data_IF_688377539140
#
_entry.id   IF_688377539140
#
_cell.length_a   1.000
_cell.length_b   1.000
_cell.length_c   1.000
_cell.angle_alpha   90.00
_cell.angle_beta   90.00
_cell.angle_gamma   90.00
#
_symmetry.space_group_name_H-M   'P 1'
#
loop_
_entity.id
_entity.type
_entity.pdbx_description
1 polymer ?
#
# COMPACT_ATOMS: atom_id res chain seq x y z
N UNK A 1 12.37 -7.40 23.68
CA UNK A 1 13.67 -8.16 23.15
C UNK A 1 14.27 -6.28 22.89
N UNK A 2 15.68 -6.70 23.37
CA UNK A 2 15.94 -5.11 22.90
C UNK A 2 16.17 -4.69 21.31
N UNK A 3 15.87 -3.93 20.86
CA UNK A 3 15.56 -3.74 19.28
C UNK A 3 16.91 -3.79 18.40
N UNK A 4 18.17 -2.68 19.27
CA UNK A 4 19.40 -2.34 18.80
C UNK A 4 20.07 -4.41 18.71
N UNK A 5 19.95 -4.86 20.04
CA UNK A 5 20.24 -6.25 19.61
C UNK A 5 19.68 -7.24 18.54
N UNK A 6 18.86 -6.75 18.08
CA UNK A 6 17.80 -7.54 17.52
C UNK A 6 18.18 -7.36 16.03
N UNK A 7 18.21 -6.07 15.70
CA UNK A 7 18.95 -5.66 14.44
C UNK A 7 20.53 -6.24 14.34
N UNK A 8 21.30 -5.88 15.11
CA UNK A 8 22.88 -5.99 14.81
C UNK A 8 23.11 -7.40 14.62
N UNK A 9 22.41 -8.38 15.33
CA UNK A 9 21.95 -9.73 14.90
C UNK A 9 21.37 -10.30 13.63
N UNK A 10 20.41 -9.69 12.84
CA UNK A 10 20.27 -9.36 11.83
C UNK A 10 21.08 -9.22 10.74
N UNK A 11 21.46 -7.96 10.85
CA UNK A 11 22.85 -7.49 10.47
C UNK A 11 24.13 -8.47 10.20
N UNK A 12 24.67 -8.80 11.43
CA UNK A 12 25.75 -10.10 11.43
C UNK A 12 25.06 -11.24 10.81
N UNK A 13 23.71 -11.45 10.60
CA UNK A 13 23.68 -13.09 9.37
C UNK A 13 23.56 -12.76 8.37
N UNK A 14 22.93 -11.03 8.17
CA UNK A 14 23.13 -10.98 6.49
C UNK A 14 24.24 -11.10 6.33
N UNK A 15 25.58 -10.54 6.35
CA UNK A 15 27.03 -10.49 6.52
C UNK A 15 27.42 -11.88 6.46
N UNK A 16 26.94 -12.63 6.88
CA UNK A 16 27.53 -14.25 6.85
C UNK A 16 26.21 -15.20 6.72
N UNK A 17 25.38 -15.25 6.03
CA UNK A 17 24.31 -15.93 5.70
C UNK A 17 24.24 -17.21 5.96
N UNK A 18 24.60 -17.89 7.14
CA UNK A 18 24.73 -19.39 7.10
C UNK A 18 23.04 -20.11 7.15
N UNK A 19 22.52 -21.03 6.08
CA UNK A 19 21.51 -21.90 5.85
C UNK A 19 20.61 -22.62 7.19
N UNK A 20 22.25 -23.13 7.79
CA UNK A 20 22.11 -23.85 9.10
C UNK A 20 22.94 -23.52 10.16
N UNK A 21 22.47 -23.35 11.27
CA UNK A 21 23.46 -22.78 12.64
C UNK A 21 23.89 -23.91 13.48
N UNK A 22 23.08 -25.22 13.14
CA UNK A 22 23.53 -26.51 13.96
C UNK A 22 24.41 -27.26 13.28
N UNK A 23 25.05 -27.15 12.13
CA UNK A 23 26.37 -27.40 11.82
C UNK A 23 27.75 -27.21 12.21
N UNK A 24 28.16 -26.93 13.28
CA UNK A 24 29.53 -26.72 13.68
C UNK A 24 30.59 -27.61 13.23
N UNK A 25 30.11 -28.50 12.91
CA UNK A 25 30.91 -30.22 12.20
C UNK A 25 31.04 -30.38 11.24
N UNK A 26 30.83 -30.23 10.10
CA UNK A 26 30.21 -30.75 8.56
C UNK A 26 30.88 -29.91 7.61
N UNK A 27 31.36 -30.47 7.13
CA UNK A 27 32.72 -29.52 6.40
C UNK A 27 32.46 -28.94 4.69
N UNK A 28 31.19 -28.00 5.08
CA UNK A 28 30.64 -27.52 3.81
C UNK A 28 29.84 -26.81 4.04
N UNK A 29 29.42 -25.40 4.82
CA UNK A 29 28.70 -24.15 5.90
C UNK A 29 28.40 -23.69 4.13
N UNK A 30 26.93 -23.67 3.91
CA UNK A 30 26.36 -23.17 2.36
C UNK A 30 26.13 -21.63 3.10
N UNK A 31 26.64 -21.02 2.49
CA UNK A 31 25.76 -19.96 2.51
C UNK A 31 24.25 -19.06 1.50
N UNK A 32 23.57 -18.78 2.34
CA UNK A 32 22.56 -18.74 2.02
C UNK A 32 21.94 -17.15 1.12
N UNK A 33 21.73 -17.28 -0.02
CA UNK A 33 21.30 -15.66 -0.91
C UNK A 33 19.65 -15.22 -0.67
N UNK A 34 20.06 -14.19 0.28
CA UNK A 34 18.77 -13.66 0.75
C UNK A 34 18.39 -12.37 0.28
N UNK A 35 16.94 -11.73 -0.21
CA UNK A 35 16.53 -10.27 -0.52
C UNK A 35 15.85 -9.63 0.92
N UNK A 36 16.32 -8.45 1.03
CA UNK A 36 15.72 -7.82 2.12
C UNK A 36 14.89 -6.65 1.71
N UNK A 37 13.68 -6.60 1.83
CA UNK A 37 12.57 -5.63 1.42
C UNK A 37 12.73 -4.41 2.25
N UNK A 38 12.58 -3.50 2.11
CA UNK A 38 12.19 -2.02 3.00
C UNK A 38 11.18 -1.67 1.85
N UNK A 39 10.18 -1.56 2.82
CA UNK A 39 8.70 -1.29 2.60
C UNK A 39 8.28 0.33 3.19
N UNK A 40 8.06 1.22 1.75
CA UNK A 40 7.37 2.24 2.40
C UNK A 40 8.81 3.53 2.91
N UNK A 41 9.57 3.38 2.28
CA UNK A 41 11.06 4.35 3.25
C UNK A 41 10.62 5.85 2.41
N UNK A 42 9.85 6.25 3.30
CA UNK A 42 9.27 7.74 2.68
C UNK A 42 10.63 8.66 3.42
N UNK A 43 11.11 8.36 4.23
CA UNK A 43 12.57 8.91 4.99
C UNK A 43 13.67 8.11 4.83
N UNK A 44 14.93 8.75 4.15
CA UNK A 44 16.33 7.70 3.81
C UNK A 44 16.66 7.61 4.93
N UNK A 45 16.86 8.59 5.71
CA UNK A 45 17.80 8.64 7.06
C UNK A 45 17.48 7.29 8.07
N UNK A 46 16.28 6.66 7.61
CA UNK A 46 15.79 5.64 8.31
C UNK A 46 17.03 4.36 7.63
N UNK A 47 17.40 3.81 7.01
CA UNK A 47 18.38 3.08 6.15
C UNK A 47 19.50 3.28 6.79
N UNK A 48 19.87 4.08 7.75
CA UNK A 48 21.37 4.55 8.23
C UNK A 48 21.47 3.21 9.22
N UNK A 49 20.85 2.96 9.85
CA UNK A 49 21.17 1.82 11.07
C UNK A 49 21.15 0.67 10.34
N UNK A 50 20.15 0.24 9.44
CA UNK A 50 19.85 -1.07 9.18
C UNK A 50 20.73 -1.60 7.46
N UNK A 51 21.42 -0.86 7.25
CA UNK A 51 21.68 -0.42 5.55
C UNK A 51 22.62 -1.92 5.83
N UNK A 52 22.83 -3.01 4.91
CA UNK A 52 23.63 -4.18 4.89
C UNK A 52 24.92 -3.62 4.36
N UNK A 53 25.44 -3.13 5.02
CA UNK A 53 26.80 -2.45 4.19
C UNK A 53 27.73 -3.88 3.45
N UNK A 54 28.21 -4.59 4.46
CA UNK A 54 29.11 -6.03 3.99
C UNK A 54 28.83 -6.97 3.52
N UNK A 55 27.54 -6.85 3.47
CA UNK A 55 26.66 -8.38 2.73
C UNK A 55 26.39 -8.45 1.44
N UNK A 56 26.23 -9.24 1.15
CA UNK A 56 26.72 -10.20 -0.29
C UNK A 56 24.75 -10.79 -0.87
N UNK A 57 23.74 -9.77 -0.93
CA UNK A 57 22.56 -10.37 -1.16
C UNK A 57 21.98 -9.00 -2.09
N UNK A 58 20.39 -9.02 -2.51
CA UNK A 58 20.11 -8.06 -2.68
C UNK A 58 18.79 -7.29 -2.10
N UNK A 59 18.50 -6.21 -1.82
CA UNK A 59 18.22 -4.77 -1.37
C UNK A 59 16.92 -4.62 -2.24
N UNK A 60 15.30 -4.62 -2.08
CA UNK A 60 14.28 -3.82 -2.62
C UNK A 60 13.69 -2.84 -1.61
N UNK A 61 13.68 -1.61 -2.27
CA UNK A 61 13.56 -0.33 -1.31
C UNK A 61 12.08 -0.13 -2.29
N UNK A 62 10.66 0.16 -1.71
CA UNK A 62 9.79 1.03 -1.82
C UNK A 62 9.65 2.05 -1.30
N UNK A 63 8.98 2.81 -2.04
CA UNK A 63 8.80 4.72 -1.60
C UNK A 63 7.70 5.02 -2.31
N UNK A 64 7.25 6.06 -1.68
CA UNK A 64 6.32 7.19 -2.09
C UNK A 64 6.85 8.89 -2.72
N UNK A 65 8.16 9.36 -2.06
CA UNK A 65 8.50 10.30 -2.42
C UNK A 65 9.35 10.08 -3.81
N UNK A 66 8.88 10.73 -4.68
CA UNK A 66 9.44 10.87 -6.03
C UNK A 66 10.91 11.31 -5.85
N UNK A 67 11.69 11.59 -5.08
CA UNK A 67 13.06 12.25 -5.22
C UNK A 67 13.64 11.16 -4.51
N UNK A 68 12.85 9.95 -3.92
CA UNK A 68 13.84 8.28 -2.90
C UNK A 68 14.84 8.06 -4.26
N UNK A 69 14.72 8.08 -5.54
CA UNK A 69 15.57 7.48 -6.58
C UNK A 69 16.81 8.16 -6.45
N UNK A 70 16.98 9.54 -6.39
CA UNK A 70 18.54 9.79 -6.06
C UNK A 70 19.04 9.87 -5.17
N UNK A 71 18.23 9.80 -4.21
CA UNK A 71 18.67 9.80 -2.74
C UNK A 71 19.61 8.31 -2.24
N UNK A 72 18.66 7.43 -2.55
CA UNK A 72 18.65 5.89 -2.12
C UNK A 72 19.82 5.24 -3.20
N UNK A 73 20.03 5.55 -4.69
CA UNK A 73 20.32 4.87 -5.98
C UNK A 73 20.76 5.94 -6.57
N UNK A 74 21.73 6.48 -6.03
CA UNK A 74 22.72 7.93 -7.30
C UNK A 74 23.05 6.91 -8.80
N UNK A 75 23.35 5.32 -8.59
CA UNK A 75 24.28 4.55 -9.72
C UNK A 75 23.05 3.52 -10.48
N UNK A 76 22.06 3.74 -9.79
CA UNK A 76 20.79 2.55 -9.65
C UNK A 76 19.88 3.10 -10.64
N UNK A 77 19.19 2.37 -12.18
CA UNK A 77 18.09 2.56 -12.66
C UNK A 77 16.16 2.17 -11.88
N UNK A 78 16.43 3.30 -10.67
CA UNK A 78 15.15 2.80 -9.92
C UNK A 78 13.92 3.16 -10.64
N UNK A 79 12.90 2.26 -10.20
CA UNK A 79 11.76 1.63 -11.24
C UNK A 79 10.69 2.64 -10.79
N UNK A 80 10.29 3.71 -11.87
CA UNK A 80 8.63 4.29 -11.70
C UNK A 80 7.99 3.81 -11.59
N UNK A 81 6.62 2.94 -11.11
CA UNK A 81 5.54 2.29 -11.31
C UNK A 81 4.84 3.03 -12.08
N UNK A 82 4.18 3.53 -13.12
CA UNK A 82 3.14 3.96 -13.55
C UNK A 82 2.24 3.44 -13.26
N UNK A 83 0.60 4.61 -13.72
CA UNK A 83 -0.26 3.92 -13.47
C UNK A 83 -0.95 2.26 -14.40
N UNK A 84 -1.81 2.09 -14.38
CA UNK A 84 -1.85 1.14 -15.20
C UNK A 84 -2.45 1.23 -17.14
N UNK A 85 -2.53 0.33 -17.68
CA UNK A 85 -2.85 1.58 -19.26
C UNK A 85 -4.04 1.20 -19.74
N UNK A 86 -4.68 1.88 -20.31
CA UNK A 86 -5.91 2.07 -20.51
C UNK A 86 -6.90 0.88 -20.41
N UNK A 87 -6.39 -0.21 -21.69
CA UNK A 87 -7.18 -1.53 -21.60
C UNK A 87 -6.72 -2.34 -20.12
N UNK A 88 -5.42 -2.71 -19.83
CA UNK A 88 -5.77 -3.34 -18.17
C UNK A 88 -6.33 -2.39 -17.24
N UNK A 89 -6.79 -1.39 -17.06
CA UNK A 89 -7.47 -0.54 -15.77
C UNK A 89 -8.89 -1.02 -16.42
N UNK A 90 -9.25 -0.75 -17.57
CA UNK A 90 -11.01 -1.25 -18.35
C UNK A 90 -11.20 -2.72 -17.96
N UNK A 91 -9.88 -3.64 -18.47
CA UNK A 91 -10.22 -5.03 -18.18
C UNK A 91 -10.16 -5.19 -16.44
N UNK A 92 -9.58 -4.85 -15.67
CA UNK A 92 -9.66 -4.60 -13.95
C UNK A 92 -11.10 -4.12 -13.73
N UNK A 93 -11.81 -2.88 -14.36
CA UNK A 93 -12.69 -2.30 -13.47
C UNK A 93 -13.85 -3.40 -13.82
N UNK A 94 -14.20 -4.10 -15.56
CA UNK A 94 -14.76 -4.94 -15.74
C UNK A 94 -14.39 -6.48 -15.06
N UNK A 95 -13.40 -6.75 -14.40
CA UNK A 95 -13.46 -7.58 -13.60
C UNK A 95 -13.72 -7.65 -12.24
N UNK A 96 -13.69 -6.67 -11.33
CA UNK A 96 -14.17 -6.23 -10.69
C UNK A 96 -15.34 -5.76 -10.27
N UNK A 97 -16.26 -5.27 -11.15
CA UNK A 97 -17.54 -5.00 -10.98
C UNK A 97 -18.42 -6.76 -11.22
N UNK A 98 -17.81 -7.58 -11.74
CA UNK A 98 -18.13 -8.91 -12.51
C UNK A 98 -18.73 -9.08 -13.87
N UNK A 99 -18.27 -8.07 -14.38
CA UNK A 99 -19.01 -7.37 -16.04
C UNK A 99 -17.70 -8.26 -16.72
N UNK A 100 -16.75 -9.10 -16.86
CA UNK A 100 -16.12 -9.43 -17.69
C UNK A 100 -16.79 -10.06 -19.00
N UNK A 101 -18.03 -10.07 -19.27
CA UNK A 101 -18.40 -10.85 -20.14
C UNK A 101 -18.99 -10.24 -21.18
N UNK A 102 -19.04 -8.87 -20.68
CA UNK A 102 -19.98 -7.91 -21.29
C UNK A 102 -19.12 -7.18 -23.02
N UNK A 103 -20.22 -7.82 -24.23
CA UNK A 103 -19.91 -7.59 -25.28
C UNK A 103 -20.16 -6.67 -26.00
N UNK A 104 -20.89 -5.30 -25.39
CA UNK A 104 -21.48 -4.26 -25.90
C UNK A 104 -20.66 -3.69 -25.84
N UNK A 105 -20.51 -3.09 -27.04
CA UNK A 105 -19.59 -1.77 -27.39
C UNK A 105 -19.92 -0.50 -26.61
N UNK A 106 -21.46 -0.24 -26.65
CA UNK A 106 -21.53 1.01 -25.68
C UNK A 106 -20.97 0.74 -23.92
N UNK A 107 -20.77 -0.15 -23.31
CA UNK A 107 -20.58 -0.28 -22.16
C UNK A 107 -19.27 -0.48 -22.05
N UNK A 108 -18.50 -1.12 -23.00
CA UNK A 108 -16.93 -0.65 -23.07
C UNK A 108 -16.75 0.61 -23.39
N UNK A 109 -17.42 1.45 -24.27
CA UNK A 109 -16.86 3.30 -24.55
C UNK A 109 -16.97 3.51 -22.93
N UNK A 110 -18.68 3.42 -22.25
CA UNK A 110 -18.13 3.84 -21.14
C UNK A 110 -17.07 3.19 -19.56
N UNK A 111 -17.11 2.50 -19.56
CA UNK A 111 -15.92 1.38 -18.84
C UNK A 111 -14.60 1.96 -19.08
N UNK A 112 -14.34 2.01 -20.19
CA UNK A 112 -12.92 3.24 -20.71
C UNK A 112 -12.91 4.17 -20.50
N UNK A 113 -14.21 4.66 -20.73
CA UNK A 113 -14.57 6.20 -19.93
C UNK A 113 -13.84 6.47 -18.34
N UNK A 114 -14.75 5.44 -17.53
CA UNK A 114 -14.58 5.55 -15.88
C UNK A 114 -13.29 5.27 -15.78
N UNK A 115 -12.52 4.64 -16.52
CA UNK A 115 -11.12 4.24 -15.70
C UNK A 115 -9.71 4.93 -16.17
N UNK A 116 -10.15 5.59 -17.49
CA UNK A 116 -9.56 7.24 -17.83
C UNK A 116 -9.83 8.11 -16.98
N UNK A 117 -11.30 8.20 -16.51
CA UNK A 117 -11.30 9.16 -15.20
C UNK A 117 -10.96 9.01 -13.53
N UNK A 118 -10.67 7.71 -13.55
CA UNK A 118 -10.01 7.09 -12.05
C UNK A 118 -8.36 7.10 -12.46
N UNK A 119 -7.85 7.28 -13.69
CA UNK A 119 -6.22 7.98 -13.97
C UNK A 119 -5.50 6.79 -13.72
N UNK A 120 -6.42 5.17 -13.90
CA UNK A 120 -5.13 4.33 -14.36
C UNK A 120 -4.57 3.99 -13.09
N UNK A 121 -5.07 4.41 -11.32
CA UNK A 121 -4.12 4.31 -10.37
C UNK A 121 -5.29 2.51 -10.16
N UNK A 122 -4.34 1.40 -9.80
CA UNK A 122 -4.46 0.40 -9.49
C UNK A 122 -6.07 0.60 -8.03
N UNK A 123 -5.40 1.34 -7.10
CA UNK A 123 -6.09 1.35 -5.76
C UNK A 123 -7.49 1.87 -6.02
N UNK A 124 -7.27 2.97 -6.63
CA UNK A 124 -8.49 3.47 -6.87
C UNK A 124 -9.89 3.19 -7.99
N UNK A 125 -8.72 2.31 -8.74
CA UNK A 125 -9.64 1.51 -9.58
C UNK A 125 -10.65 0.54 -9.11
N UNK A 126 -10.17 0.01 -7.91
CA UNK A 126 -10.51 -1.41 -6.87
C UNK A 126 -11.52 -0.26 -5.82
N UNK A 127 -11.02 0.32 -5.61
CA UNK A 127 -12.38 0.83 -4.61
C UNK A 127 -13.69 1.62 -5.41
N UNK A 128 -13.33 2.07 -6.91
CA UNK A 128 -14.59 2.75 -7.63
C UNK A 128 -15.30 1.65 -7.76
N UNK A 129 -14.86 0.73 -8.33
CA UNK A 129 -15.37 -0.32 -8.98
C UNK A 129 -16.25 -1.17 -7.77
N UNK A 130 -16.11 -1.54 -6.10
CA UNK A 130 -16.77 -2.10 -5.43
C UNK A 130 -18.40 -0.86 -5.24
N UNK A 131 -18.08 0.55 -5.46
CA UNK A 131 -19.17 1.49 -5.13
C UNK A 131 -20.02 1.25 -6.41
N UNK A 132 -19.54 1.00 -8.06
CA UNK A 132 -20.56 0.80 -9.16
C UNK A 132 -21.06 -0.63 -8.18
N UNK A 133 -20.25 -1.49 -8.11
CA UNK A 133 -21.18 -2.81 -7.75
C UNK A 133 -21.91 -2.41 -6.50
N UNK A 134 -21.87 -2.28 -5.43
CA UNK A 134 -22.70 -1.70 -4.44
C UNK A 134 -23.88 -1.03 -4.81
N UNK A 135 -23.55 0.15 -5.53
CA UNK A 135 -24.82 0.79 -5.50
C UNK A 135 -25.59 0.21 -7.12
N UNK A 136 -24.63 -0.63 -7.72
CA UNK A 136 -25.87 -1.33 -8.47
C UNK A 136 -25.65 0.04 -9.85
N UNK A 137 -23.92 0.81 -10.26
CA UNK A 137 -24.51 1.51 -11.07
C UNK A 137 -24.13 1.20 -12.14
N UNK A 138 -24.58 1.85 -13.66
CA UNK A 138 -23.93 1.41 -14.51
C UNK A 138 -23.02 2.46 -14.83
N UNK A 139 -21.62 2.33 -15.74
CA UNK A 139 -20.30 2.91 -15.67
C UNK A 139 -21.04 4.11 -16.35
N UNK A 140 -21.86 4.34 -17.14
CA UNK A 140 -22.57 5.80 -17.05
C UNK A 140 -22.95 6.85 -16.25
N UNK A 141 -23.78 6.00 -15.39
CA UNK A 141 -24.26 6.81 -14.42
C UNK A 141 -23.08 6.95 -13.39
N UNK A 142 -22.28 6.49 -13.12
CA UNK A 142 -21.14 5.99 -12.24
C UNK A 142 -20.46 7.68 -12.50
N UNK A 143 -20.05 7.57 -14.07
CA UNK A 143 -19.06 8.53 -14.59
C UNK A 143 -19.89 10.17 -14.90
N UNK A 144 -21.37 10.35 -14.71
CA UNK A 144 -21.88 11.11 -14.82
C UNK A 144 -22.09 11.43 -12.97
N UNK A 145 -22.01 10.94 -12.34
CA UNK A 145 -21.68 11.56 -10.57
C UNK A 145 -20.15 11.80 -10.43
N UNK A 146 -19.30 10.70 -10.59
CA UNK A 146 -17.96 11.02 -10.49
C UNK A 146 -17.65 12.22 -11.05
N UNK A 147 -18.44 13.16 -12.21
CA UNK A 147 -18.24 14.38 -12.74
C UNK A 147 -18.33 15.63 -11.88
N UNK A 148 -19.11 15.42 -11.43
CA UNK A 148 -19.91 16.36 -9.77
C UNK A 148 -18.65 16.57 -8.79
N UNK A 149 -18.73 17.58 -8.80
CA UNK A 149 -17.03 18.12 -7.49
C UNK A 149 -17.56 17.47 -5.93
N UNK A 150 -18.99 17.19 -5.72
CA UNK A 150 -19.27 17.24 -4.56
C UNK A 150 -19.51 15.57 -4.53
N UNK A 151 -19.37 15.53 -5.80
CA UNK A 151 -19.84 13.55 -5.51
C UNK A 151 -18.72 12.76 -5.45
N UNK A 152 -17.32 13.39 -6.19
CA UNK A 152 -16.11 12.73 -5.86
C UNK A 152 -15.81 12.77 -4.72
N UNK A 153 -16.18 14.12 -3.69
CA UNK A 153 -15.81 13.63 -2.11
C UNK A 153 -16.78 12.98 -1.65
N UNK A 154 -17.78 12.83 -1.73
CA UNK A 154 -18.97 11.35 -1.43
C UNK A 154 -18.42 10.02 -1.78
N UNK A 155 -18.12 10.25 -2.77
CA UNK A 155 -17.61 8.61 -3.55
C UNK A 155 -15.97 8.28 -2.29
N UNK A 156 -15.03 8.92 -2.26
CA UNK A 156 -14.01 8.83 -1.55
C UNK A 156 -14.62 8.55 0.11
N UNK A 157 -15.57 9.21 0.89
CA UNK A 157 -16.07 8.61 2.16
C UNK A 157 -16.41 7.95 2.22
N UNK A 158 -17.45 7.89 1.15
CA UNK A 158 -18.50 6.46 0.78
C UNK A 158 -17.58 5.04 0.71
N UNK A 159 -16.15 4.80 0.54
CA UNK A 159 -15.33 4.13 0.64
C UNK A 159 -14.23 3.97 1.58
N UNK A 160 -14.28 5.23 2.41
CA UNK A 160 -13.88 4.82 3.93
C UNK A 160 -15.08 4.10 5.02
N UNK A 161 -16.22 4.02 4.80
CA UNK A 161 -17.20 3.48 5.46
C UNK A 161 -17.23 2.09 5.42
N UNK A 162 -17.40 1.63 3.81
CA UNK A 162 -16.94 0.76 2.77
C UNK A 162 -15.67 -0.12 3.40
N UNK A 163 -15.23 0.24 3.33
CA UNK A 163 -13.50 -0.01 3.75
C UNK A 163 -13.34 -0.45 5.65
N UNK A 164 -14.02 0.39 5.98
CA UNK A 164 -14.43 0.15 7.84
C UNK A 164 -15.18 -1.25 8.10
N UNK A 165 -16.08 -1.21 7.27
CA UNK A 165 -16.71 -2.65 7.35
C UNK A 165 -16.37 -4.00 6.41
N UNK A 166 -14.65 -4.12 6.26
CA UNK A 166 -14.27 -4.98 5.40
C UNK A 166 -12.48 -5.16 6.03
N UNK A 167 -12.06 -5.76 7.21
CA UNK A 167 -11.75 -6.44 7.89
C UNK A 167 -10.28 -6.46 7.27
N UNK A 168 -9.71 -5.84 6.04
CA UNK A 168 -9.19 -5.92 4.99
C UNK A 168 -8.72 -5.36 4.02
N UNK A 169 -9.27 -4.40 3.72
CA UNK A 169 -9.23 -3.19 2.90
C UNK A 169 -8.26 -1.60 3.75
N UNK A 170 -7.44 -2.29 4.49
CA UNK A 170 -6.51 -1.49 5.65
C UNK A 170 -6.80 0.46 5.16
N UNK A 171 -5.77 0.38 4.30
CA UNK A 171 -5.93 1.89 3.90
C UNK A 171 -6.39 2.85 2.41
N UNK A 172 -7.48 3.24 2.53
CA UNK A 172 -7.89 4.29 1.28
C UNK A 172 -6.76 5.40 1.00
N UNK A 173 -6.58 5.69 -0.31
CA UNK A 173 -6.11 7.35 -0.23
C UNK A 173 -6.69 8.21 0.09
N UNK A 174 -7.73 7.94 0.51
CA UNK A 174 -8.59 9.23 1.06
C UNK A 174 -8.48 9.21 2.72
N UNK A 175 -7.93 8.21 3.33
CA UNK A 175 -7.43 7.85 4.95
C UNK A 175 -5.98 8.57 4.52
N UNK A 176 -5.28 7.96 3.68
CA UNK A 176 -4.02 8.48 4.31
C UNK A 176 -3.84 9.50 4.23
N UNK A 177 -4.56 10.48 3.22
CA UNK A 177 -3.96 11.96 2.77
C UNK A 177 -4.97 13.00 3.74
N UNK A 178 -5.89 12.39 4.63
CA UNK A 178 -6.63 12.52 5.70
C UNK A 178 -5.58 12.70 7.10
N UNK A 179 -5.22 11.98 7.06
CA UNK A 179 -4.01 11.17 7.84
C UNK A 179 -2.79 12.45 8.08
N UNK A 180 -2.30 12.16 7.01
CA UNK A 180 -1.36 13.24 6.61
C UNK A 180 -1.51 14.77 6.68
N UNK A 181 -3.24 15.51 6.79
CA UNK A 181 -3.86 17.07 6.98
C UNK A 181 -3.92 16.98 8.68
N UNK A 182 -3.77 15.48 9.54
CA UNK A 182 -4.27 16.07 10.99
C UNK A 182 -3.46 17.02 11.80
N UNK A 183 -3.68 18.47 11.89
CA UNK A 183 -3.34 19.27 12.68
C UNK A 183 -3.32 18.94 14.02
N UNK A 184 -4.46 18.20 14.91
CA UNK A 184 -4.53 17.53 15.92
C UNK A 184 -5.14 16.11 16.24
N UNK A 185 -4.49 16.06 17.28
CA UNK A 185 -4.70 14.44 17.40
C UNK A 185 -3.68 13.49 16.60
N UNK A 186 -2.59 13.91 15.86
CA UNK A 186 -2.13 13.23 14.82
C UNK A 186 -0.67 12.06 16.30
N UNK A 187 -0.64 12.95 17.07
CA UNK A 187 0.15 12.04 18.43
C UNK A 187 -0.68 10.91 19.11
N UNK A 188 -2.02 11.27 19.27
CA UNK A 188 -2.97 9.89 19.66
C UNK A 188 -2.77 8.87 18.65
N UNK A 189 -3.10 9.44 17.45
CA UNK A 189 -2.91 8.23 16.24
C UNK A 189 -1.62 7.76 16.33
N UNK A 190 -0.39 8.26 16.30
CA UNK A 190 0.61 7.87 16.15
C UNK A 190 0.72 6.81 17.09
N UNK A 191 0.21 6.98 18.26
CA UNK A 191 0.32 5.98 19.38
C UNK A 191 -0.69 4.97 19.53
N UNK A 192 -1.75 5.34 18.47
CA UNK A 192 -3.14 4.16 18.44
C UNK A 192 -2.51 2.81 17.80
N UNK A 193 -1.29 3.71 16.26
CA UNK A 193 -1.18 2.88 15.16
C UNK A 193 0.03 1.85 15.59
N UNK A 194 0.13 2.20 17.33
CA UNK A 194 1.17 1.02 17.79
C UNK A 194 0.44 0.12 18.81
N UNK A 195 -0.97 0.43 18.43
CA UNK A 195 -1.67 -0.54 19.40
C UNK A 195 -2.21 -1.51 17.75
N UNK A 196 -3.65 -2.49 18.86
CA UNK A 196 -3.93 -3.49 17.98
C UNK A 196 -4.75 -2.93 16.79
N UNK A 197 -4.30 -3.47 15.51
CA UNK A 197 -4.74 -2.77 14.29
C UNK A 197 -6.27 -3.46 13.89
N UNK A 198 -6.93 -4.50 14.69
CA UNK A 198 -8.02 -5.15 14.77
C UNK A 198 -9.10 -4.26 15.64
N UNK A 199 -8.82 -3.25 16.02
CA UNK A 199 -9.85 -2.33 17.21
C UNK A 199 -8.97 -2.04 18.38
N UNK A 200 -9.20 -0.85 18.74
CA UNK A 200 -8.65 0.06 20.26
C UNK A 200 -9.80 0.24 20.86
N UNK A 201 -10.62 -0.58 22.12
CA UNK A 201 -11.67 -0.05 22.66
C UNK A 201 -11.76 1.58 22.56
N UNK A 202 -12.82 1.90 22.23
CA UNK A 202 -13.19 3.94 22.42
C UNK A 202 -13.36 3.76 24.14
N UNK A 203 -13.30 3.04 25.18
CA UNK A 203 -13.44 3.46 26.41
C UNK A 203 -12.29 3.55 26.44
N UNK A 204 -11.00 3.29 26.06
CA UNK A 204 -9.61 3.48 26.28
C UNK A 204 -9.58 5.65 26.37
N UNK A 205 -10.25 5.64 25.36
CA UNK A 205 -10.00 7.32 24.72
C UNK A 205 -10.67 8.05 25.46
N UNK A 206 -12.25 7.50 26.28
CA UNK A 206 -13.02 8.27 26.54
C UNK A 206 -13.24 8.63 28.11
N UNK A 207 -12.37 7.49 28.91
CA UNK A 207 -12.02 7.82 29.99
C UNK A 207 -13.11 7.77 30.78
N UNK A 208 -14.49 6.82 30.36
CA UNK A 208 -15.12 6.24 31.03
C UNK A 208 -14.71 4.78 31.99
N UNK A 209 -14.11 4.40 32.82
CA UNK A 209 -13.64 3.19 33.28
C UNK A 209 -14.86 2.57 33.82
N UNK A 210 -15.59 1.52 33.52
CA UNK A 210 -16.36 0.92 34.20
C UNK A 210 -16.60 0.51 35.59
#
# INVERSE_FOLDING_TARGET
MDPVLARDSVLGWLANPLKTYNQLHDKKSQEASWLLTFDNVDNPNVLDDYWPADAMGSVLITSRDPLAKPYFLPRSNGIAVPPLESDEATERLLRLTGRSRTSHEDERISVRAVAAALGGFPLVITQMAWVIARQDLSFSEFLEDYQKEEARSIFLNTEIEASRLRAGCEHTVASVRALETLKEGAILLDILSLFDPDGIPEYILTGNSA
#
